data_IF_387194674875
#
_entry.id   IF_387194674875
#
_cell.length_a   1.000
_cell.length_b   1.000
_cell.length_c   1.000
_cell.angle_alpha   90.00
_cell.angle_beta   90.00
_cell.angle_gamma   90.00
#
_symmetry.space_group_name_H-M   'P 1'
#
loop_
_entity.id
_entity.type
_entity.pdbx_description
1 polymer ?
#
# COMPACT_ATOMS: atom_id res chain seq x y z
N UNK A 1 -7.98 -11.61 -4.45
CA UNK A 1 -6.84 -11.36 -5.41
C UNK A 1 -5.48 -10.56 -4.92
N UNK A 2 -4.85 -11.41 -5.67
CA UNK A 2 -3.44 -10.78 -5.20
C UNK A 2 -3.34 -9.03 -5.74
N UNK A 3 -2.60 -8.03 -5.08
CA UNK A 3 -2.63 -6.38 -5.09
C UNK A 3 -1.81 -6.73 -6.47
N UNK A 4 -2.09 -5.69 -7.59
CA UNK A 4 -1.79 -5.59 -8.66
C UNK A 4 -0.65 -4.69 -8.48
N UNK A 5 -0.68 -3.44 -7.85
CA UNK A 5 -0.13 -2.55 -7.24
C UNK A 5 0.08 -2.25 -5.65
N UNK A 6 1.29 -1.59 -5.13
CA UNK A 6 1.18 -1.34 -4.15
C UNK A 6 0.24 -0.20 -3.59
N UNK A 7 -0.31 0.42 -4.95
CA UNK A 7 -1.31 1.82 -4.12
C UNK A 7 -2.33 0.52 -4.24
N UNK A 8 -2.94 -0.38 -5.11
CA UNK A 8 -3.80 -1.27 -4.23
C UNK A 8 -3.63 -1.88 -2.97
N UNK A 9 -2.68 -2.42 -2.85
CA UNK A 9 -2.40 -3.22 -1.61
C UNK A 9 -2.48 -2.25 -0.26
N UNK A 10 -2.26 -1.19 -0.29
CA UNK A 10 -2.16 0.28 0.35
C UNK A 10 -3.89 0.20 0.80
N UNK A 11 -4.29 0.66 -0.16
CA UNK A 11 -5.78 0.68 0.00
C UNK A 11 -6.46 0.02 1.05
N UNK A 12 -6.14 -1.34 0.71
CA UNK A 12 -6.41 -2.42 1.41
C UNK A 12 -5.88 -2.56 2.89
N UNK A 13 -5.06 -2.19 3.21
CA UNK A 13 -3.98 -2.00 4.67
C UNK A 13 -4.53 -1.46 5.24
N UNK A 14 -4.71 -2.10 6.17
CA UNK A 14 -5.30 -1.02 7.64
C UNK A 14 -3.69 -1.45 8.36
N UNK A 15 -2.81 -1.97 7.96
CA UNK A 15 -1.75 -1.86 9.29
C UNK A 15 -0.50 -2.25 7.73
N UNK A 16 0.55 -1.04 8.40
CA UNK A 16 1.80 -0.68 7.55
C UNK A 16 3.10 -1.66 8.22
N UNK A 17 3.99 -1.82 7.67
CA UNK A 17 5.50 -2.31 8.36
C UNK A 17 6.07 -1.55 7.32
N UNK A 18 7.58 -0.79 7.72
CA UNK A 18 8.66 -0.57 6.92
C UNK A 18 9.82 -0.93 7.74
N UNK A 19 11.12 -1.18 6.97
CA UNK A 19 12.00 -2.01 7.45
C UNK A 19 12.06 -2.70 8.20
N UNK A 20 11.13 -3.86 9.09
CA UNK A 20 10.89 -4.28 9.82
C UNK A 20 10.40 -3.57 11.30
N UNK A 21 9.74 -1.98 11.13
CA UNK A 21 9.55 -1.21 12.44
C UNK A 21 7.90 -1.02 11.68
N UNK A 22 6.72 -1.62 12.40
CA UNK A 22 5.38 -1.23 12.58
C UNK A 22 4.82 0.12 12.60
N UNK A 23 4.22 0.91 11.65
CA UNK A 23 4.06 2.09 11.49
C UNK A 23 2.78 1.76 12.22
N UNK A 24 2.35 2.99 13.14
CA UNK A 24 1.32 3.07 14.31
C UNK A 24 -0.11 3.50 12.91
N UNK A 25 0.68 4.19 12.05
CA UNK A 25 -0.63 5.08 11.23
C UNK A 25 0.15 5.38 9.85
N UNK A 26 -0.22 5.21 8.99
CA UNK A 26 -0.13 6.10 7.56
C UNK A 26 -1.26 6.67 6.84
N UNK A 27 -0.82 7.80 5.61
CA UNK A 27 -2.23 8.60 5.67
C UNK A 27 -1.65 8.33 3.66
N UNK A 28 -2.65 8.49 3.43
CA UNK A 28 -2.63 8.17 1.75
C UNK A 28 -3.12 9.75 0.80
N UNK A 29 -2.58 10.70 -0.18
CA UNK A 29 -3.39 11.46 -1.04
C UNK A 29 -4.02 11.09 -1.78
N UNK A 30 -6.01 10.79 -1.10
CA UNK A 30 -6.47 10.33 -1.74
C UNK A 30 -7.29 10.96 -3.00
N UNK A 31 -6.83 12.52 -2.95
CA UNK A 31 -7.07 13.78 -3.99
C UNK A 31 -6.08 12.96 -5.23
N UNK A 32 -4.75 12.96 -4.72
CA UNK A 32 -3.88 12.04 -5.50
C UNK A 32 -4.24 11.03 -6.47
N UNK A 33 -4.59 9.83 -5.65
CA UNK A 33 -5.34 8.63 -5.83
C UNK A 33 -6.73 8.94 -7.09
N UNK A 34 -7.52 9.65 -6.61
CA UNK A 34 -8.84 9.82 -7.59
C UNK A 34 -7.91 11.03 -8.72
N UNK A 35 -6.53 11.31 -8.87
CA UNK A 35 -6.52 11.56 -10.49
C UNK A 35 -5.81 10.64 -11.12
N UNK A 36 -5.44 9.94 -10.49
CA UNK A 36 -4.57 8.21 -11.17
C UNK A 36 -5.49 7.47 -11.88
N UNK A 37 -6.64 7.20 -11.04
CA UNK A 37 -7.80 6.73 -11.29
C UNK A 37 -8.65 7.36 -12.39
N UNK A 38 -8.86 8.20 -12.69
CA UNK A 38 -8.86 9.16 -13.32
C UNK A 38 -8.32 9.65 -14.66
N UNK A 39 -7.06 8.66 -14.57
CA UNK A 39 -6.24 9.22 -15.77
C UNK A 39 -5.72 10.42 -15.32
N UNK A 40 -6.02 11.24 -14.82
CA UNK A 40 -5.96 13.16 -15.02
C UNK A 40 -4.68 13.21 -14.06
N UNK A 41 -3.41 12.45 -13.81
CA UNK A 41 -2.48 12.54 -13.00
C UNK A 41 -1.28 13.22 -14.30
N UNK A 42 -1.03 14.12 -13.80
CA UNK A 42 0.20 15.12 -14.65
C UNK A 42 1.35 14.54 -14.44
N UNK A 43 2.52 15.13 -14.72
CA UNK A 43 3.90 14.74 -14.52
C UNK A 43 4.06 15.37 -13.29
N UNK A 44 3.55 16.58 -12.76
CA UNK A 44 3.56 17.25 -11.51
C UNK A 44 3.46 16.52 -10.13
N UNK A 45 2.07 15.42 -10.51
CA UNK A 45 1.62 14.35 -9.75
C UNK A 45 2.66 13.72 -9.06
N UNK A 46 3.48 13.12 -10.06
CA UNK A 46 4.47 11.90 -9.91
C UNK A 46 5.61 12.27 -8.98
N UNK A 47 5.64 13.57 -8.41
CA UNK A 47 6.64 14.05 -7.49
C UNK A 47 6.16 14.12 -6.32
N UNK A 48 4.83 14.38 -6.37
CA UNK A 48 4.17 14.35 -4.75
C UNK A 48 4.33 13.71 -3.97
N UNK A 49 3.86 13.52 -2.69
CA UNK A 49 4.31 12.77 -1.90
C UNK A 49 2.45 12.28 -1.70
N UNK A 50 2.84 10.67 -2.50
CA UNK A 50 1.55 9.93 -2.14
C UNK A 50 1.69 9.31 -0.67
N UNK A 51 2.18 8.39 -0.06
CA UNK A 51 2.28 7.84 0.90
C UNK A 51 2.77 8.22 2.19
N UNK A 52 2.20 8.73 3.10
CA UNK A 52 2.85 9.24 4.41
C UNK A 52 3.02 7.72 5.25
N UNK A 53 4.53 7.42 6.19
CA UNK A 53 4.36 6.13 7.09
C UNK A 53 5.05 6.62 8.01
N UNK A 54 3.98 6.43 9.26
CA UNK A 54 4.23 7.34 10.61
C UNK A 54 4.46 5.70 11.45
N UNK A 55 5.93 5.81 11.69
CA UNK A 55 6.08 5.20 12.77
C UNK A 55 6.42 5.65 14.26
N UNK A 56 6.50 4.71 15.46
CA UNK A 56 6.78 5.07 16.28
C UNK A 56 8.12 4.13 17.12
N UNK A 57 9.62 4.56 17.03
CA UNK A 57 10.69 3.48 17.10
C UNK A 57 10.74 4.44 19.06
N UNK A 58 10.19 3.72 19.93
CA UNK A 58 10.55 3.79 21.46
C UNK A 58 9.94 5.10 21.82
N UNK A 59 10.13 6.05 21.86
CA UNK A 59 9.81 7.45 22.45
C UNK A 59 9.62 8.50 21.12
N UNK A 60 10.92 8.00 20.13
CA UNK A 60 10.76 9.08 18.91
C UNK A 60 10.28 8.84 17.48
N UNK A 61 9.18 9.96 17.00
CA UNK A 61 8.37 9.48 15.54
C UNK A 61 9.42 9.34 14.41
N UNK A 62 8.97 8.62 14.06
CA UNK A 62 9.66 8.49 12.45
C UNK A 62 8.56 8.54 11.16
N UNK A 63 8.68 9.39 10.35
CA UNK A 63 8.08 9.67 9.75
C UNK A 63 9.08 9.58 8.21
N UNK A 64 7.89 8.81 7.04
CA UNK A 64 8.48 8.45 5.64
C UNK A 64 7.75 8.93 4.80
N UNK A 65 7.95 9.70 3.62
CA UNK A 65 7.26 10.29 2.93
C UNK A 65 7.84 9.38 1.11
N UNK A 66 6.90 9.07 0.69
CA UNK A 66 7.22 8.38 -0.59
C UNK A 66 6.43 9.35 -1.78
N UNK A 67 7.17 9.34 -2.79
CA UNK A 67 6.48 9.93 -3.94
C UNK A 67 5.62 9.32 -4.60
N UNK A 68 4.78 9.57 -5.60
CA UNK A 68 3.55 8.83 -6.10
C UNK A 68 4.75 8.24 -7.64
N UNK A 69 5.77 8.79 -7.91
CA UNK A 69 6.71 7.87 -9.05
C UNK A 69 7.38 6.55 -8.22
N UNK A 70 7.91 6.42 -6.97
CA UNK A 70 8.49 5.70 -6.09
C UNK A 70 7.57 4.84 -5.29
N UNK A 71 6.18 5.11 -5.59
CA UNK A 71 5.22 4.48 -5.15
C UNK A 71 4.44 3.48 -6.35
N UNK A 72 4.86 3.74 -7.35
CA UNK A 72 4.24 3.26 -9.05
C UNK A 72 5.68 2.02 -9.35
N UNK A 73 6.69 2.87 -9.23
CA UNK A 73 7.86 2.71 -9.02
C UNK A 73 8.38 1.10 -8.16
N UNK A 74 7.54 1.01 -7.30
CA UNK A 74 7.55 -0.30 -6.38
C UNK A 74 7.30 -1.74 -6.59
N UNK A 75 8.61 -2.47 -6.48
CA UNK A 75 8.08 -4.02 -7.07
C UNK A 75 8.10 -5.05 -6.01
N UNK A 76 7.02 -5.34 -6.08
CA UNK A 76 6.04 -6.84 -5.38
C UNK A 76 6.95 -7.92 -4.85
N UNK A 77 7.40 -8.58 -4.05
CA UNK A 77 8.20 -9.91 -3.55
C UNK A 77 7.33 -10.67 -3.15
N UNK A 78 6.97 -12.11 -4.18
CA UNK A 78 6.09 -12.97 -3.62
C UNK A 78 6.67 -13.82 -2.78
N UNK A 79 8.18 -13.79 -2.69
CA UNK A 79 8.66 -14.30 -1.62
C UNK A 79 8.73 -14.46 -0.03
N UNK A 80 7.91 -12.89 0.07
CA UNK A 80 7.70 -12.08 1.67
C UNK A 80 6.58 -11.49 1.99
N UNK A 81 5.76 -11.57 0.59
CA UNK A 81 4.62 -10.62 0.52
C UNK A 81 4.60 -9.12 0.72
N UNK A 82 6.07 -8.52 0.23
CA UNK A 82 6.78 -7.54 0.59
C UNK A 82 6.76 -6.59 -0.77
N UNK A 83 6.50 -5.13 -0.70
CA UNK A 83 6.47 -4.52 -1.50
C UNK A 83 8.31 -3.69 -1.35
N UNK A 84 9.47 -3.65 -2.33
CA UNK A 84 10.46 -2.77 -2.12
C UNK A 84 10.25 -1.54 -3.26
N UNK A 85 10.34 -0.67 -2.34
CA UNK A 85 10.44 0.98 -2.64
C UNK A 85 11.72 0.96 -2.73
N UNK A 86 11.68 2.73 -3.55
CA UNK A 86 13.08 3.58 -3.64
C UNK A 86 12.73 4.71 -2.71
N UNK A 87 13.21 4.95 -1.63
CA UNK A 87 13.27 5.78 -1.00
C UNK A 87 14.27 6.98 -1.51
N UNK A 88 13.48 8.32 -0.57
CA UNK A 88 14.90 9.03 -1.03
C UNK A 88 16.47 9.30 -1.02
N UNK A 89 16.77 8.22 -0.43
CA UNK A 89 18.45 7.58 0.30
C UNK A 89 18.88 6.59 0.29
N UNK A 90 17.82 5.14 0.53
CA UNK A 90 17.62 4.02 0.50
C UNK A 90 16.41 3.50 0.33
N UNK A 91 16.60 1.84 -0.72
CA UNK A 91 15.76 1.50 -1.07
C UNK A 91 15.11 0.50 0.43
N UNK A 92 13.16 0.99 0.86
CA UNK A 92 13.22 0.20 2.25
C UNK A 92 12.14 -1.02 1.34
N UNK A 93 11.77 -1.83 2.12
CA UNK A 93 10.53 -2.81 2.33
C UNK A 93 9.37 -2.45 2.94
N UNK A 94 8.20 -2.00 2.13
CA UNK A 94 7.03 -2.42 2.74
C UNK A 94 5.94 -3.49 2.60
N UNK A 95 5.26 -4.10 3.81
CA UNK A 95 4.71 -4.60 4.10
C UNK A 95 3.12 -4.45 4.51
N UNK A 96 2.54 -4.77 3.84
CA UNK A 96 1.04 -4.07 3.63
C UNK A 96 0.31 -5.31 4.41
N UNK A 97 -0.40 -5.36 5.59
CA UNK A 97 -1.31 -6.14 5.85
C UNK A 97 -2.24 -5.45 6.18
N UNK A 98 -3.32 -6.26 5.15
CA UNK A 98 -4.58 -5.99 4.87
C UNK A 98 -5.19 -7.09 6.01
N UNK A 99 -6.22 -6.46 6.73
CA UNK A 99 -7.02 -7.04 7.69
C UNK A 99 -7.81 -8.10 6.44
N UNK A 100 -7.71 -9.27 6.63
CA UNK A 100 -8.40 -10.44 6.13
C UNK A 100 -10.50 -10.02 5.75
N UNK A 101 -10.60 -9.06 5.25
CA UNK A 101 -11.62 -9.10 4.59
C UNK A 101 -12.29 -10.33 4.09
N UNK A 102 -12.79 -11.34 5.41
CA UNK A 102 -13.51 -12.19 5.05
C UNK A 102 -14.22 -11.99 3.39
N UNK A 103 -13.30 -12.96 2.41
CA UNK A 103 -13.67 -13.08 1.08
C UNK A 103 -14.93 -14.09 1.45
N UNK A 104 -15.82 -13.89 1.57
CA UNK A 104 -17.17 -14.46 1.54
C UNK A 104 -17.39 -14.48 -0.08
N UNK A 105 -16.63 -15.04 -0.37
CA UNK A 105 -17.02 -15.64 -1.83
C UNK A 105 -18.01 -16.93 -1.84
N UNK A 106 -19.35 -16.11 -1.10
CA UNK A 106 -20.59 -17.59 -1.57
C UNK A 106 -20.64 -17.87 -2.42
N UNK A 107 -19.91 -19.16 -3.20
CA UNK A 107 -19.77 -19.38 -4.73
C UNK A 107 -19.64 -21.19 -4.03
N UNK A 108 -21.12 -21.93 -3.74
CA UNK A 108 -20.96 -23.42 -4.07
C UNK A 108 -22.59 -23.99 -4.30
N UNK A 109 -23.37 -23.26 -5.27
CA UNK A 109 -24.16 -24.44 -5.61
C UNK A 109 -25.24 -25.06 -5.37
N UNK A 110 -26.29 -24.19 -5.92
CA UNK A 110 -27.95 -25.21 -5.40
C UNK A 110 -27.79 -26.50 -6.01
N UNK A 111 -28.28 -27.48 -5.02
CA UNK A 111 -29.28 -28.91 -5.62
C UNK A 111 -30.53 -28.66 -4.94
N UNK A 112 -31.48 -28.88 -5.86
CA UNK A 112 -32.66 -29.32 -5.52
C UNK A 112 -32.72 -30.68 -5.18
N UNK A 113 -33.72 -30.85 -4.46
CA UNK A 113 -34.51 -32.35 -4.01
C UNK A 113 -35.68 -32.35 -3.29
N UNK A 114 -36.58 -32.80 -4.45
CA UNK A 114 -37.69 -33.44 -3.95
C UNK A 114 -39.23 -32.92 -3.39
#
# INVERSE_FOLDING_TARGET
MKPTSLIEALQDADMLEIDGLYAWQFDLDTELLAQISAGTAGSDSAAKPLLQVHCIDGRERRLWKFSLASVQAARYSEADDSWLIEGNDVSHTLKCFAAYRGDNDEDDEGQDEA
#
